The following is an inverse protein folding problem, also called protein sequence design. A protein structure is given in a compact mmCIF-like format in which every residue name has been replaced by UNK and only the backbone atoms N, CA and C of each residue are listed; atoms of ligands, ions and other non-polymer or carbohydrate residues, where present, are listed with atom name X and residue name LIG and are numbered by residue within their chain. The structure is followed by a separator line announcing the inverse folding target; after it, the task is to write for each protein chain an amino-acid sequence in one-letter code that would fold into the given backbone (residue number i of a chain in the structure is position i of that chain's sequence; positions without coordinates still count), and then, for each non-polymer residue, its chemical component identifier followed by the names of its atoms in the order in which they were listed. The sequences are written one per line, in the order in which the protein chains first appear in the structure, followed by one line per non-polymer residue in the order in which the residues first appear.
data_IF_902339132850
#
_entry.id   IF_902339132850
#
_cell.length_a   1.000
_cell.length_b   1.000
_cell.length_c   1.000
_cell.angle_alpha   90.00
_cell.angle_beta   90.00
_cell.angle_gamma   90.00
#
_symmetry.space_group_name_H-M   'P 1'
#
loop_
_entity.id
_entity.type
_entity.pdbx_description
1 polymer ?
#
# COMPACT_ATOMS: atom_id res chain seq x y z
N UNK A 1 -17.32 6.10 8.47
CA UNK A 1 -15.93 4.88 8.18
C UNK A 1 -16.21 5.11 6.38
N UNK A 2 -14.17 4.82 6.27
CA UNK A 2 -14.13 4.84 5.24
C UNK A 2 -14.60 3.38 3.97
N UNK A 3 -14.74 3.45 3.68
CA UNK A 3 -15.21 1.96 2.57
C UNK A 3 -14.85 2.10 1.02
N UNK A 4 -14.30 0.69 0.75
CA UNK A 4 -13.68 0.64 -0.70
C UNK A 4 -14.73 0.23 -1.48
N UNK A 5 -15.24 0.98 -2.53
CA UNK A 5 -16.54 0.96 -3.65
C UNK A 5 -15.21 0.09 -4.99
N UNK A 6 -15.97 -0.90 -4.99
CA UNK A 6 -15.70 -1.91 -6.42
C UNK A 6 -16.29 -1.48 -7.64
N UNK A 7 -15.98 -0.99 -8.81
CA UNK A 7 -16.86 -1.43 -10.47
C UNK A 7 -17.91 -0.30 -10.36
N UNK A 8 -18.28 0.74 -9.44
CA UNK A 8 -19.63 1.22 -9.66
C UNK A 8 -19.62 2.43 -10.62
N UNK A 9 -20.03 2.55 -11.61
CA UNK A 9 -20.01 3.72 -12.64
C UNK A 9 -21.00 4.44 -12.47
N UNK A 10 -21.33 5.72 -12.51
CA UNK A 10 -22.16 6.54 -11.42
C UNK A 10 -22.42 6.77 -12.94
N UNK A 11 -23.80 7.43 -13.13
CA UNK A 11 -24.43 8.53 -13.93
C UNK A 11 -24.00 9.95 -14.30
N UNK A 12 -22.71 9.93 -14.13
CA UNK A 12 -21.91 10.96 -14.26
C UNK A 12 -21.07 11.38 -15.90
N UNK A 13 -21.52 12.72 -16.08
CA UNK A 13 -21.36 12.27 -17.70
C UNK A 13 -19.98 12.88 -17.74
N UNK A 14 -19.03 12.69 -17.07
CA UNK A 14 -17.58 12.96 -17.15
C UNK A 14 -16.98 11.51 -16.68
N UNK A 15 -17.93 10.54 -16.53
CA UNK A 15 -17.14 9.31 -16.49
C UNK A 15 -17.76 8.05 -17.66
N UNK A 16 -16.45 7.90 -18.46
CA UNK A 16 -15.99 7.40 -19.13
C UNK A 16 -15.64 5.76 -19.24
N UNK A 17 -16.13 4.34 -19.99
CA UNK A 17 -15.52 3.37 -19.85
C UNK A 17 -15.76 2.68 -20.63
N UNK A 18 -14.63 1.52 -21.26
CA UNK A 18 -15.15 0.41 -22.28
C UNK A 18 -15.08 -0.89 -21.86
N UNK A 19 -15.22 -0.97 -20.25
CA UNK A 19 -15.20 -2.46 -20.28
C UNK A 19 -16.27 -2.58 -18.53
N UNK A 20 -17.32 -1.68 -18.66
CA UNK A 20 -18.43 -1.43 -17.82
C UNK A 20 -17.40 -1.00 -16.39
N UNK A 21 -16.43 -0.34 -15.93
CA UNK A 21 -15.57 -0.03 -14.75
C UNK A 21 -15.28 -1.14 -14.02
N UNK A 22 -15.30 -2.39 -14.62
CA UNK A 22 -14.18 -3.50 -14.17
C UNK A 22 -13.07 -3.56 -13.87
N UNK A 23 -12.49 -3.80 -12.78
CA UNK A 23 -11.06 -3.14 -12.11
C UNK A 23 -11.19 -2.09 -11.38
N UNK A 24 -12.21 -1.30 -11.18
CA UNK A 24 -12.14 0.13 -10.94
C UNK A 24 -12.60 0.17 -8.98
N UNK A 25 -11.34 1.06 -8.25
CA UNK A 25 -12.30 0.97 -6.97
C UNK A 25 -11.40 2.69 -6.56
N UNK A 26 -12.71 2.97 -5.50
CA UNK A 26 -12.82 4.05 -4.98
C UNK A 26 -12.80 4.20 -3.47
N UNK A 27 -12.48 5.20 -2.88
CA UNK A 27 -12.46 5.06 -1.37
C UNK A 27 -13.88 5.96 -1.29
N UNK A 28 -14.19 5.72 -0.42
CA UNK A 28 -16.00 6.81 -0.24
C UNK A 28 -15.89 7.15 1.35
N UNK A 29 -16.43 8.07 2.07
CA UNK A 29 -17.19 7.96 3.25
C UNK A 29 -17.92 7.68 3.20
N UNK A 30 -19.06 6.89 4.08
CA UNK A 30 -19.54 6.62 4.72
C UNK A 30 -19.92 6.64 5.74
N UNK A 31 -20.64 7.95 6.60
CA UNK A 31 -20.90 8.44 8.62
C UNK A 31 -21.68 7.21 8.58
N UNK A 32 -22.64 6.50 8.27
CA UNK A 32 -23.42 5.38 8.61
C UNK A 32 -22.66 3.88 8.44
N UNK A 33 -21.56 3.85 7.76
CA UNK A 33 -21.12 2.22 7.46
C UNK A 33 -20.55 1.97 8.65
N UNK A 34 -20.79 0.55 8.99
CA UNK A 34 -20.43 0.03 9.87
C UNK A 34 -20.83 -0.06 11.32
N UNK A 35 -20.51 -0.88 12.29
CA UNK A 35 -20.96 -1.08 13.47
C UNK A 35 -20.36 -0.29 14.41
N UNK A 36 -20.41 0.31 15.78
CA UNK A 36 -19.43 0.73 16.30
C UNK A 36 -18.27 0.15 17.11
N UNK A 37 -18.12 -1.25 16.76
CA UNK A 37 -17.29 -2.05 17.40
C UNK A 37 -16.31 -2.04 15.82
N UNK A 38 -16.85 -1.87 14.70
CA UNK A 38 -15.90 -1.97 13.53
C UNK A 38 -15.40 -1.03 12.88
N UNK A 39 -15.60 0.43 13.49
CA UNK A 39 -15.12 1.87 13.48
C UNK A 39 -14.32 2.13 14.97
N UNK A 40 -14.26 1.22 15.88
CA UNK A 40 -13.33 1.26 17.16
C UNK A 40 -12.03 0.49 16.83
N UNK A 41 -12.16 -0.80 15.98
CA UNK A 41 -11.08 -1.52 15.30
C UNK A 41 -10.13 -0.41 14.38
N UNK A 42 -11.28 0.05 13.31
CA UNK A 42 -10.60 1.40 12.33
C UNK A 42 -9.42 2.29 13.00
N UNK A 43 -10.46 2.55 14.26
CA UNK A 43 -9.69 3.63 14.85
C UNK A 43 -8.25 3.00 15.56
N UNK A 44 -8.12 1.91 16.09
CA UNK A 44 -7.35 1.36 16.82
C UNK A 44 -6.53 1.12 15.92
N UNK A 45 -6.41 0.30 14.59
CA UNK A 45 -5.72 -0.23 13.57
C UNK A 45 -4.63 1.47 13.12
N UNK A 46 -6.20 2.79 13.21
CA UNK A 46 -5.17 3.92 13.06
C UNK A 46 -4.00 4.57 13.91
N UNK A 47 -4.20 4.11 14.98
CA UNK A 47 -3.30 4.24 16.34
C UNK A 47 -2.27 3.55 16.46
N UNK A 48 -2.50 2.12 16.49
CA UNK A 48 -1.45 1.46 16.26
C UNK A 48 -0.40 1.92 15.37
N UNK A 49 -0.86 2.18 14.11
CA UNK A 49 0.21 2.74 13.35
C UNK A 49 0.92 3.58 13.58
N UNK A 50 0.30 4.54 14.33
CA UNK A 50 0.48 5.91 14.52
C UNK A 50 1.38 6.07 15.38
N UNK A 51 1.63 4.58 15.96
CA UNK A 51 2.42 5.03 17.81
C UNK A 51 3.74 4.03 17.10
N UNK A 52 3.24 3.18 16.02
CA UNK A 52 4.39 2.45 15.42
C UNK A 52 5.47 2.79 14.14
N UNK A 53 4.84 4.23 13.22
CA UNK A 53 5.40 4.51 12.23
C UNK A 53 6.51 4.75 12.14
N UNK A 54 7.03 4.77 12.93
CA UNK A 54 8.88 5.41 13.02
C UNK A 54 9.47 3.37 12.90
N UNK A 55 8.82 2.53 13.09
CA UNK A 55 8.86 1.17 13.11
C UNK A 55 8.91 0.27 11.70
N UNK A 56 7.86 0.90 11.44
CA UNK A 56 7.11 0.31 10.14
C UNK A 56 6.54 0.54 9.30
N UNK A 57 6.73 -0.20 7.77
CA UNK A 57 6.92 0.77 6.37
C UNK A 57 5.03 0.97 5.88
N UNK A 58 4.74 2.20 5.71
CA UNK A 58 3.23 2.78 5.22
C UNK A 58 2.47 2.14 4.22
N UNK A 59 2.96 0.88 4.29
CA UNK A 59 2.13 -0.17 2.91
C UNK A 59 1.74 -1.15 3.90
N UNK A 60 0.47 -1.60 4.58
CA UNK A 60 0.09 -2.44 5.04
C UNK A 60 -0.88 -2.55 4.75
N UNK A 61 -2.07 -1.83 3.82
CA UNK A 61 -3.22 -2.01 3.32
C UNK A 61 -4.79 -2.51 4.02
N UNK A 62 -4.24 -2.41 5.46
CA UNK A 62 -4.92 -3.10 6.35
C UNK A 62 -6.48 -2.47 6.23
N UNK A 63 -7.02 -1.34 6.15
CA UNK A 63 -8.37 -0.93 6.52
C UNK A 63 -9.17 -1.76 4.67
N UNK A 64 -9.03 -2.23 3.98
CA UNK A 64 -9.54 -2.69 3.10
C UNK A 64 -9.59 -4.24 3.16
N UNK A 65 -8.66 -4.72 4.07
CA UNK A 65 -8.27 -6.10 4.26
C UNK A 65 -9.57 -6.55 5.47
N UNK A 66 -9.40 -6.15 6.68
CA UNK A 66 -10.32 -6.04 7.25
C UNK A 66 -11.64 -5.96 7.06
N UNK A 67 -12.28 -4.71 5.90
CA UNK A 67 -13.58 -4.74 5.54
C UNK A 67 -13.68 -6.10 4.30
N UNK A 68 -12.84 -6.88 3.35
CA UNK A 68 -13.12 -7.90 2.67
C UNK A 68 -12.81 -9.21 3.13
N UNK A 69 -12.29 -9.47 4.42
CA UNK A 69 -12.02 -10.48 5.30
C UNK A 69 -13.38 -10.81 5.76
N UNK A 70 -13.77 -9.89 6.31
CA UNK A 70 -14.99 -9.51 7.59
C UNK A 70 -16.25 -10.08 6.71
N UNK A 71 -16.58 -8.91 5.11
CA UNK A 71 -17.61 -9.34 3.95
C UNK A 71 -17.53 -11.14 3.55
N UNK A 72 -16.53 -11.73 3.74
CA UNK A 72 -15.94 -12.77 3.17
C UNK A 72 -16.26 -14.28 4.52
N UNK A 73 -16.41 -13.14 5.63
CA UNK A 73 -16.55 -14.27 6.92
C UNK A 73 -15.36 -15.15 7.24
N UNK A 74 -14.24 -14.76 6.30
CA UNK A 74 -12.99 -15.28 6.50
C UNK A 74 -11.84 -16.35 7.92
N UNK A 75 -11.97 -16.89 7.91
CA UNK A 75 -11.48 -17.07 9.12
C UNK A 75 -10.31 -18.21 8.78
N UNK A 76 -8.83 -17.56 9.33
CA UNK A 76 -7.65 -18.43 8.97
C UNK A 76 -7.45 -19.61 9.88
N UNK A 77 -7.38 -20.94 9.25
CA UNK A 77 -8.04 -22.23 10.07
C UNK A 77 -6.63 -22.90 9.96
N UNK A 78 -5.86 -22.70 9.13
CA UNK A 78 -4.53 -22.97 9.18
C UNK A 78 -3.21 -22.29 10.19
N UNK A 79 -2.72 -22.65 10.79
CA UNK A 79 -1.48 -22.44 11.62
C UNK A 79 -0.52 -21.64 11.37
N UNK A 80 -0.26 -20.35 11.67
CA UNK A 80 0.96 -20.15 11.39
C UNK A 80 2.16 -20.98 11.31
N UNK A 81 3.14 -21.18 10.05
CA UNK A 81 3.99 -21.95 10.71
C UNK A 81 5.25 -21.12 11.11
N UNK A 82 6.02 -21.20 12.31
CA UNK A 82 6.75 -20.96 12.46
C UNK A 82 8.33 -21.46 12.26
N UNK A 83 9.18 -20.45 12.06
CA UNK A 83 10.85 -20.93 11.49
C UNK A 83 11.65 -20.34 11.89
N UNK A 84 12.63 -20.67 12.85
CA UNK A 84 13.69 -20.14 13.72
C UNK A 84 14.86 -19.64 12.68
N UNK A 85 15.26 -18.83 12.88
CA UNK A 85 17.20 -18.61 12.09
C UNK A 85 17.49 -19.53 11.98
N UNK A 86 18.09 -20.24 10.82
CA UNK A 86 19.24 -21.79 11.07
C UNK A 86 17.87 -22.51 10.80
N UNK A 87 17.26 -22.93 10.94
CA UNK A 87 16.24 -24.11 10.55
C UNK A 87 16.06 -24.36 9.60
N UNK A 88 16.11 -26.18 8.97
CA UNK A 88 15.77 -26.77 8.19
C UNK A 88 14.45 -26.12 7.65
N UNK A 89 13.98 -25.65 6.19
CA UNK A 89 12.74 -25.12 5.90
C UNK A 89 12.06 -26.68 5.07
N UNK A 90 11.31 -27.67 5.72
CA UNK A 90 10.47 -28.42 4.95
C UNK A 90 9.57 -28.55 4.12
N UNK A 91 9.39 -29.21 3.70
CA UNK A 91 8.55 -29.37 2.22
C UNK A 91 6.78 -29.06 3.01
N UNK A 92 6.53 -29.77 4.47
CA UNK A 92 5.26 -29.48 5.12
C UNK A 92 5.34 -28.12 5.39
N UNK A 93 6.01 -27.76 5.50
CA UNK A 93 6.59 -26.02 6.30
C UNK A 93 5.97 -25.05 5.21
N UNK A 94 6.76 -25.16 3.96
CA UNK A 94 6.50 -24.53 3.22
C UNK A 94 5.14 -24.82 2.50
N UNK A 95 4.43 -26.34 2.56
CA UNK A 95 3.32 -26.51 2.34
C UNK A 95 1.92 -25.75 2.78
N UNK A 96 2.29 -25.94 4.04
CA UNK A 96 1.36 -25.33 5.15
C UNK A 96 1.58 -23.65 4.94
N UNK A 97 2.43 -23.08 4.91
CA UNK A 97 2.96 -21.43 4.45
C UNK A 97 2.16 -21.43 3.11
N UNK A 98 2.46 -22.01 1.96
CA UNK A 98 1.60 -21.61 1.03
C UNK A 98 0.35 -21.82 0.67
N UNK A 99 -0.14 -23.04 1.63
CA UNK A 99 -1.71 -23.07 1.76
C UNK A 99 -2.70 -21.76 2.71
N UNK A 100 -1.92 -21.78 3.43
CA UNK A 100 -2.56 -20.80 4.43
C UNK A 100 -2.60 -19.34 3.49
N UNK A 101 -1.10 -18.85 2.40
CA UNK A 101 -0.84 -17.36 1.96
C UNK A 101 -2.69 -17.76 1.04
N UNK A 102 -2.36 -18.77 0.11
CA UNK A 102 -3.11 -18.74 -1.08
C UNK A 102 -5.09 -18.28 -0.15
N UNK A 103 -5.55 -19.13 0.92
CA UNK A 103 -6.70 -19.21 1.74
C UNK A 103 -6.42 -16.99 1.87
N UNK A 104 -5.78 -16.89 2.18
CA UNK A 104 -6.00 -15.43 2.48
C UNK A 104 -5.86 -14.42 1.16
N UNK A 105 -5.48 -15.02 0.83
CA UNK A 105 -5.06 -14.56 -0.27
C UNK A 105 -6.00 -14.53 -1.42
N UNK A 106 -7.13 -15.75 -1.70
CA UNK A 106 -8.50 -15.81 -2.29
C UNK A 106 -8.99 -14.93 -1.58
N UNK A 107 -9.14 -14.89 -0.29
CA UNK A 107 -10.39 -14.38 0.42
C UNK A 107 -10.04 -12.41 0.52
N UNK A 108 -9.27 -12.22 -0.28
CA UNK A 108 -8.67 -10.61 -0.27
C UNK A 108 -9.09 -10.72 -2.20
N UNK A 109 -9.34 -11.59 -2.72
CA UNK A 109 -10.16 -11.29 -4.27
C UNK A 109 -11.29 -10.17 -4.30
N UNK A 110 -11.68 -8.92 -4.81
CA UNK A 110 -12.30 -8.51 -5.16
C UNK A 110 -13.24 -9.39 -5.79
N UNK A 111 -14.71 -8.97 -5.91
CA UNK A 111 -15.63 -9.69 -6.78
C UNK A 111 -15.71 -9.21 -8.56
N UNK A 112 -14.66 -8.38 -8.66
CA UNK A 112 -14.08 -8.44 -10.56
C UNK A 112 -12.64 -9.14 -10.26
N UNK A 113 -12.62 -9.78 -9.51
CA UNK A 113 -11.29 -11.11 -9.87
C UNK A 113 -9.96 -10.43 -9.70
N UNK A 114 -9.75 -8.46 -9.43
CA UNK A 114 -8.53 -7.85 -8.61
C UNK A 114 -8.07 -8.11 -7.66
N UNK A 115 -7.15 -7.74 -6.89
CA UNK A 115 -6.64 -7.34 -5.40
C UNK A 115 -7.05 -5.85 -5.50
N UNK A 116 -7.86 -5.41 -4.77
CA UNK A 116 -7.49 -4.08 -4.18
C UNK A 116 -6.05 -3.54 -3.73
N UNK A 117 -5.39 -2.65 -4.22
CA UNK A 117 -4.33 -2.46 -3.68
C UNK A 117 -4.25 -0.65 -3.82
N UNK A 118 -3.20 -0.20 -2.82
CA UNK A 118 -2.63 1.32 -2.93
C UNK A 118 -1.34 0.95 -3.85
N UNK A 119 -1.56 1.91 -5.01
CA UNK A 119 -0.15 1.76 -5.65
C UNK A 119 0.15 3.69 -5.31
N UNK A 120 0.48 3.75 -4.27
CA UNK A 120 0.99 4.73 -4.35
C UNK A 120 2.65 4.47 -3.71
N UNK A 121 3.73 5.49 -4.24
CA UNK A 121 5.08 5.34 -3.54
C UNK A 121 5.98 6.47 -3.58
N UNK A 122 6.01 7.14 -4.52
CA UNK A 122 6.29 8.78 -3.97
C UNK A 122 5.20 9.78 -3.88
N UNK A 123 5.43 10.55 -2.92
CA UNK A 123 4.72 11.57 -2.32
C UNK A 123 4.44 13.08 -3.63
N UNK A 124 4.27 12.22 -4.80
CA UNK A 124 4.29 13.72 -6.08
C UNK A 124 2.63 13.54 -6.10
N UNK A 125 2.25 12.74 -5.94
CA UNK A 125 0.05 12.78 -6.34
C UNK A 125 -0.58 13.86 -5.47
N UNK A 126 -0.51 14.03 -4.10
CA UNK A 126 -1.42 14.92 -3.55
C UNK A 126 -1.05 15.90 -3.43
N UNK A 127 0.15 16.26 -2.39
CA UNK A 127 0.81 17.41 -2.51
C UNK A 127 0.40 18.83 -3.57
N UNK A 128 0.81 18.20 -4.82
CA UNK A 128 1.04 18.89 -6.18
C UNK A 128 -0.75 19.56 -6.56
N UNK A 129 -1.63 18.14 -6.15
CA UNK A 129 -3.37 18.05 -6.65
C UNK A 129 -3.86 19.05 -5.51
N UNK A 130 -3.41 19.51 -3.91
CA UNK A 130 -3.55 19.97 -3.21
C UNK A 130 -3.92 21.36 -3.31
N UNK A 131 -2.56 21.85 -3.63
CA UNK A 131 -2.05 23.75 -4.34
C UNK A 131 -2.60 23.85 -5.73
N UNK A 132 -3.23 22.76 -6.56
CA UNK A 132 -3.75 23.14 -7.34
C UNK A 132 -5.22 23.88 -7.02
N UNK A 133 -6.05 22.81 -6.41
CA UNK A 133 -7.19 23.02 -6.12
C UNK A 133 -6.67 24.49 -5.13
N UNK A 134 -6.25 24.73 -4.17
CA UNK A 134 -6.29 25.74 -3.50
C UNK A 134 -6.18 27.11 -4.50
N UNK A 135 -4.86 27.19 -5.45
CA UNK A 135 -4.45 28.34 -6.55
C UNK A 135 -6.14 28.31 -7.13
N UNK A 136 -6.71 27.37 -7.45
CA UNK A 136 -8.16 27.42 -8.49
C UNK A 136 -8.74 27.63 -7.55
N UNK A 137 -9.53 27.84 -5.87
CA UNK A 137 -10.28 27.98 -5.19
C UNK A 137 -10.90 26.51 -5.06
N UNK A 138 -11.19 25.38 -5.55
CA UNK A 138 -11.80 24.22 -5.24
C UNK A 138 -11.36 23.46 -4.36
N UNK A 139 -10.93 23.34 -3.85
CA UNK A 139 -10.16 22.95 -2.29
C UNK A 139 -11.07 22.48 -1.60
N UNK A 140 -12.49 23.09 -0.99
CA UNK A 140 -13.25 22.91 -0.33
C UNK A 140 -14.40 22.08 -0.95
N UNK A 141 -14.34 22.38 -2.18
CA UNK A 141 -15.53 22.16 -2.78
C UNK A 141 -15.13 20.36 -3.04
N UNK A 142 -13.98 20.17 -3.77
CA UNK A 142 -13.31 18.94 -4.26
C UNK A 142 -13.10 18.24 -2.72
N UNK A 143 -12.47 18.53 -1.99
CA UNK A 143 -11.90 17.95 -0.85
C UNK A 143 -12.70 18.39 0.24
N UNK A 144 -13.70 17.24 1.03
CA UNK A 144 -14.51 17.46 2.04
C UNK A 144 -13.51 17.93 3.21
N UNK A 145 -13.74 17.79 4.49
CA UNK A 145 -13.46 18.18 5.41
C UNK A 145 -12.61 16.68 5.87
N UNK A 146 -13.44 15.36 6.24
CA UNK A 146 -12.94 14.24 6.47
C UNK A 146 -11.43 13.73 5.04
N UNK A 147 -11.84 14.13 3.91
CA UNK A 147 -10.79 13.92 2.87
C UNK A 147 -9.17 14.71 3.02
N UNK A 148 -9.24 16.20 3.50
CA UNK A 148 -8.56 16.85 4.24
C UNK A 148 -7.61 16.51 5.80
N UNK A 149 -8.34 15.60 6.42
CA UNK A 149 -7.96 14.74 7.37
C UNK A 149 -6.87 13.92 7.18
N UNK A 150 -7.35 13.24 6.39
CA UNK A 150 -6.64 11.86 5.57
C UNK A 150 -5.38 11.82 5.02
N UNK A 151 -5.36 13.43 4.17
CA UNK A 151 -4.25 13.77 3.40
C UNK A 151 -3.50 14.86 4.84
N UNK A 152 -3.57 14.82 5.77
CA UNK A 152 -3.10 15.49 6.51
C UNK A 152 -2.18 14.15 7.14
N UNK A 153 -3.10 13.26 7.48
CA UNK A 153 -2.55 12.05 8.20
C UNK A 153 -1.53 11.42 7.19
N UNK A 154 -2.15 11.00 6.16
CA UNK A 154 -0.90 10.58 4.88
C UNK A 154 -0.10 11.22 5.18
N UNK A 155 -0.15 12.66 4.67
CA UNK A 155 1.87 13.77 4.82
C UNK A 155 2.53 13.51 6.36
N UNK A 156 1.51 13.77 7.26
CA UNK A 156 2.48 13.54 8.43
C UNK A 156 3.05 12.28 8.54
N UNK A 157 2.31 11.16 8.28
CA UNK A 157 3.17 9.44 8.34
C UNK A 157 3.85 9.40 7.71
N UNK A 158 4.13 9.81 6.25
CA UNK A 158 5.46 10.02 5.71
C UNK A 158 6.32 10.77 6.08
N UNK A 159 6.19 11.89 6.96
CA UNK A 159 7.26 12.89 6.86
C UNK A 159 8.36 12.04 7.73
N UNK A 160 8.50 11.33 8.27
CA UNK A 160 9.91 10.93 9.33
C UNK A 160 10.44 9.77 8.52
N UNK A 161 9.95 8.59 7.18
CA UNK A 161 10.58 7.83 6.58
C UNK A 161 11.53 9.22 5.64
N UNK A 162 12.92 9.26 6.28
CA UNK A 162 14.32 10.02 6.00
C UNK A 162 13.78 9.72 4.14
N UNK A 163 13.43 11.14 3.52
CA UNK A 163 13.82 11.16 2.43
C UNK A 163 14.75 11.37 1.84
N UNK A 164 15.55 9.81 1.53
CA UNK A 164 16.80 9.67 0.93
C UNK A 164 15.84 9.04 -0.34
N UNK A 165 15.30 9.88 -1.17
CA UNK A 165 14.90 9.17 -2.62
C UNK A 165 16.50 9.55 -3.39
N UNK A 166 17.27 8.36 -3.54
CA UNK A 166 18.08 8.11 -4.31
C UNK A 166 17.37 7.50 -5.54
N UNK A 167 17.75 8.38 -6.50
CA UNK A 167 17.52 8.58 -7.82
C UNK A 167 18.42 8.40 -8.39
N UNK A 168 19.03 6.55 -8.39
CA UNK A 168 19.88 5.89 -9.38
C UNK A 168 19.51 6.03 -10.66
N UNK A 169 20.73 6.54 -11.26
CA UNK A 169 20.68 6.50 -12.99
C UNK A 169 21.48 5.34 -12.79
N UNK A 170 20.65 4.25 -13.35
CA UNK A 170 21.03 3.02 -14.20
C UNK A 170 21.39 3.05 -15.63
N UNK A 171 22.37 2.45 -16.16
CA UNK A 171 22.81 2.64 -17.61
C UNK A 171 22.74 1.13 -17.63
N UNK A 172 21.11 0.90 -17.72
CA UNK A 172 21.30 -0.69 -19.20
C UNK A 172 21.69 -0.64 -20.72
N UNK A 173 22.34 -1.68 -20.90
CA UNK A 173 22.66 -1.54 -22.16
C UNK A 173 21.98 -1.02 -23.45
N UNK A 174 20.68 -0.62 -23.61
CA UNK A 174 19.65 0.01 -24.10
C UNK A 174 18.86 1.27 -23.71
N UNK A 175 19.65 1.54 -22.92
CA UNK A 175 18.91 3.16 -21.92
C UNK A 175 18.87 3.25 -20.52
N UNK A 176 18.76 4.21 -20.08
CA UNK A 176 18.26 4.92 -18.70
C UNK A 176 17.29 4.48 -18.49
N UNK A 177 17.00 4.11 -16.97
CA UNK A 177 15.98 3.69 -16.36
C UNK A 177 15.82 4.55 -14.84
N UNK A 178 15.13 4.74 -14.68
CA UNK A 178 14.93 5.70 -13.57
C UNK A 178 13.99 4.08 -12.52
N UNK A 179 14.64 4.11 -11.42
CA UNK A 179 13.72 3.38 -10.35
C UNK A 179 13.83 4.36 -8.48
N UNK A 180 13.26 3.96 -7.80
CA UNK A 180 13.07 4.42 -6.59
C UNK A 180 13.09 3.36 -5.62
N UNK A 181 14.11 3.97 -4.37
CA UNK A 181 14.37 2.53 -3.38
C UNK A 181 14.01 3.35 -2.20
N UNK A 182 13.45 2.64 -1.20
CA UNK A 182 13.44 3.60 0.34
C UNK A 182 14.66 3.13 1.05
N UNK A 183 15.27 3.88 2.00
CA UNK A 183 16.07 3.40 3.13
C UNK A 183 15.72 1.68 3.82
N UNK A 184 14.04 1.83 3.81
CA UNK A 184 13.82 0.95 4.93
C UNK A 184 13.72 -0.40 4.23
N UNK A 185 14.11 -0.86 2.79
CA UNK A 185 14.76 -2.30 2.24
C UNK A 185 15.68 -1.83 1.81
N UNK A 186 16.66 -2.15 2.63
CA UNK A 186 18.57 -1.77 2.36
C UNK A 186 18.44 -3.04 2.97
N UNK A 187 17.90 -3.44 4.25
CA UNK A 187 18.30 -4.40 5.06
C UNK A 187 18.12 -6.13 4.62
N UNK A 188 16.62 -6.03 3.35
CA UNK A 188 16.64 -7.30 2.97
C UNK A 188 17.00 -7.63 1.23
N UNK A 189 17.65 -6.51 0.64
CA UNK A 189 18.32 -6.73 -0.46
C UNK A 189 20.07 -6.91 -0.77
N UNK A 190 20.41 -5.96 0.66
CA UNK A 190 22.30 -6.04 0.43
C UNK A 190 22.47 -7.41 1.20
N UNK A 191 21.53 -8.47 1.59
CA UNK A 191 22.42 -9.87 2.33
C UNK A 191 22.56 -10.32 1.28
N UNK A 192 21.81 -10.25 -0.25
CA UNK A 192 21.88 -10.77 -1.88
C UNK A 192 22.85 -10.25 -2.86
N UNK A 193 23.12 -9.53 -2.26
CA UNK A 193 24.16 -8.68 -3.53
C UNK A 193 25.77 -8.54 -2.85
N UNK A 194 26.28 -8.98 -2.12
CA UNK A 194 27.87 -9.39 -1.30
C UNK A 194 28.50 -10.00 -2.19
N UNK A 195 27.98 -10.69 -3.24
CA UNK A 195 28.84 -11.06 -4.19
C UNK A 195 29.77 -10.57 -5.64
N UNK A 196 29.68 -9.25 -6.12
CA UNK A 196 30.27 -8.75 -6.97
C UNK A 196 30.62 -7.23 -6.66
N UNK A 197 31.80 -6.69 -5.61
CA UNK A 197 32.28 -5.42 -5.92
C UNK A 197 33.70 -5.80 -5.93
N UNK A 198 34.35 -6.40 -6.61
CA UNK A 198 36.02 -6.17 -6.53
C UNK A 198 36.14 -5.18 -7.91
N UNK A 199 36.30 -4.00 -7.56
CA UNK A 199 37.53 -3.13 -7.89
C UNK A 199 37.33 -2.70 -9.25
N UNK A 200 37.39 -1.31 -9.77
CA UNK A 200 38.37 -0.25 -10.22
C UNK A 200 38.05 1.14 -10.18
N UNK A 201 38.77 0.97 -8.65
CA UNK A 201 39.11 2.39 -8.58
C UNK A 201 40.40 3.06 -9.74
N UNK A 202 40.36 3.35 -10.93
CA UNK A 202 41.31 3.35 -11.45
C UNK A 202 41.17 5.40 -11.59
N UNK A 203 42.24 5.81 -11.20
CA UNK A 203 42.74 6.99 -11.04
C UNK A 203 42.88 7.95 -12.72
N UNK A 204 42.63 9.77 -12.71
CA UNK A 204 43.00 10.19 -13.50
C UNK A 204 43.98 10.90 -13.33
N UNK A 205 44.60 10.91 -14.61
CA UNK A 205 45.85 11.55 -14.83
C UNK A 205 45.43 12.33 -15.86
#
# INVERSE_FOLDING_TARGET
MWRLKIGEGSNDAYLYSTNNFLGRQTWELDPNAGTAEERAEVEEARLNFYNNRYNVQPSSDLLWQMQFLREKKMQQTIPQPKVEDGEEVTYEVTTAAVKRSVHLFSALQSIHGHWPAENSGPMYYIPPLVMSLYITGHLNTIFSREHRKEILRYIYCHQVINLYMYVYKFRAERGWRMGIIHRGSQYNVLHNSQLHLYAFIGRRT
#
